data_IF_982382250619
#
_entry.id   IF_982382250619
#
_cell.length_a   1.000
_cell.length_b   1.000
_cell.length_c   1.000
_cell.angle_alpha   90.00
_cell.angle_beta   90.00
_cell.angle_gamma   90.00
#
_symmetry.space_group_name_H-M   'P 1'
#
loop_
_entity.id
_entity.type
_entity.pdbx_description
1 polymer ?
#
# COMPACT_ATOMS: atom_id res chain seq x y z
N UNK A 1 11.15 -15.53 -47.70
CA UNK A 1 11.25 -16.42 -47.10
C UNK A 1 11.52 -16.28 -45.54
N UNK A 2 10.87 -16.11 -44.29
CA UNK A 2 9.83 -17.25 -44.19
C UNK A 2 8.64 -16.73 -43.42
N UNK A 3 7.96 -16.36 -43.24
CA UNK A 3 6.48 -16.23 -42.37
C UNK A 3 6.65 -17.70 -41.78
N UNK A 4 6.36 -17.39 -40.37
CA UNK A 4 5.53 -18.66 -39.74
C UNK A 4 4.14 -18.03 -38.80
N UNK A 5 3.21 -18.34 -39.31
CA UNK A 5 2.18 -18.49 -39.02
C UNK A 5 1.94 -18.72 -37.28
N UNK A 6 1.20 -18.72 -36.28
CA UNK A 6 1.31 -19.72 -35.40
C UNK A 6 -0.24 -19.57 -34.66
N UNK A 7 -0.93 -20.53 -34.76
CA UNK A 7 -2.52 -21.06 -34.73
C UNK A 7 -3.09 -20.98 -33.21
N UNK A 8 -4.37 -20.19 -33.64
CA UNK A 8 -5.41 -19.84 -32.31
C UNK A 8 -5.84 -21.11 -31.66
N UNK A 9 -5.96 -21.66 -31.00
CA UNK A 9 -6.79 -22.54 -29.86
C UNK A 9 -7.60 -21.80 -29.52
N UNK A 10 -9.25 -21.87 -29.94
CA UNK A 10 -10.04 -21.71 -29.01
C UNK A 10 -10.82 -22.69 -27.92
N UNK A 11 -10.54 -22.74 -26.85
CA UNK A 11 -10.73 -23.87 -25.58
C UNK A 11 -12.24 -23.35 -24.94
N UNK A 12 -13.13 -23.87 -25.32
CA UNK A 12 -14.29 -24.36 -25.46
C UNK A 12 -14.68 -24.22 -23.35
N UNK A 13 -14.88 -23.68 -22.82
CA UNK A 13 -15.15 -24.71 -21.21
C UNK A 13 -16.84 -24.03 -20.86
N UNK A 14 -17.11 -25.80 -20.56
CA UNK A 14 -18.60 -25.90 -20.33
C UNK A 14 -19.21 -25.54 -19.07
N UNK A 15 -20.11 -25.01 -19.14
CA UNK A 15 -20.85 -24.44 -17.80
C UNK A 15 -21.30 -26.08 -17.02
N UNK A 16 -21.04 -25.83 -16.09
CA UNK A 16 -22.46 -27.50 -14.95
C UNK A 16 -22.84 -26.33 -13.77
N UNK A 17 -24.12 -25.82 -14.02
CA UNK A 17 -24.88 -25.47 -13.02
C UNK A 17 -25.57 -27.10 -11.92
N UNK A 18 -25.66 -26.68 -10.85
CA UNK A 18 -26.02 -27.40 -9.80
C UNK A 18 -26.96 -26.76 -9.08
N UNK A 19 -28.42 -27.42 -9.17
CA UNK A 19 -29.36 -26.43 -8.59
C UNK A 19 -29.93 -27.42 -7.05
N UNK A 20 -30.20 -27.21 -5.99
CA UNK A 20 -30.56 -27.75 -4.49
C UNK A 20 -32.01 -27.04 -4.40
N UNK A 21 -33.05 -28.46 -4.40
CA UNK A 21 -34.20 -27.77 -4.22
C UNK A 21 -34.49 -28.63 -3.28
N UNK A 22 -34.68 -28.09 -1.50
CA UNK A 22 -35.39 -28.45 -0.36
C UNK A 22 -36.62 -28.67 0.12
N UNK A 23 -37.49 -29.47 0.00
CA UNK A 23 -38.70 -29.22 0.63
C UNK A 23 -39.27 -30.38 1.33
N UNK A 24 -40.27 -29.77 2.33
CA UNK A 24 -40.68 -30.67 3.64
C UNK A 24 -40.94 -29.54 4.69
N UNK A 25 -42.66 -29.82 4.64
CA UNK A 25 -43.76 -30.86 4.64
C UNK A 25 -43.39 -31.48 6.22
N UNK A 26 -44.51 -30.47 7.33
CA UNK A 26 -45.88 -30.47 7.15
C UNK A 26 -47.18 -31.21 8.13
N UNK A 27 -46.99 -31.28 9.64
CA UNK A 27 -47.51 -32.25 10.37
C UNK A 27 -48.85 -31.40 11.49
N UNK A 28 -49.98 -31.22 10.80
CA UNK A 28 -51.11 -30.98 11.79
C UNK A 28 -51.40 -31.70 12.73
N UNK A 29 -51.79 -31.91 13.89
CA UNK A 29 -52.80 -32.69 15.03
C UNK A 29 -53.41 -31.86 15.62
N UNK A 30 -54.61 -31.80 15.60
CA UNK A 30 -55.96 -31.47 16.27
C UNK A 30 -55.84 -32.41 17.70
N UNK A 31 -56.22 -31.39 18.71
CA UNK A 31 -56.94 -32.09 19.57
C UNK A 31 -57.49 -31.23 20.26
N UNK A 32 -58.57 -31.61 20.93
CA UNK A 32 -59.54 -31.00 21.76
C UNK A 32 -59.04 -29.92 22.52
N UNK A 33 -60.12 -29.12 23.95
CA UNK A 33 -59.30 -28.52 24.38
C UNK A 33 -59.88 -29.14 26.30
N UNK A 34 -58.99 -29.46 27.04
CA UNK A 34 -59.30 -30.29 28.28
C UNK A 34 -59.59 -28.53 28.75
N UNK A 35 -60.49 -28.45 29.44
CA UNK A 35 -60.87 -27.20 30.29
C UNK A 35 -59.98 -27.50 32.10
N UNK A 36 -58.97 -26.16 32.04
CA UNK A 36 -58.23 -26.49 33.11
C UNK A 36 -58.07 -25.63 34.39
N UNK A 37 -58.39 -26.22 35.78
CA UNK A 37 -59.06 -25.43 37.19
C UNK A 37 -57.91 -23.82 36.93
N UNK A 38 -58.38 -23.30 37.65
CA UNK A 38 -57.83 -21.77 38.34
C UNK A 38 -56.37 -22.58 38.82
N UNK A 39 -55.05 -22.79 38.04
CA UNK A 39 -53.79 -22.49 38.97
C UNK A 39 -53.34 -20.86 39.72
N UNK A 40 -53.15 -21.29 40.60
CA UNK A 40 -52.48 -20.07 41.59
C UNK A 40 -51.22 -19.88 40.38
N UNK A 41 -51.31 -18.40 40.59
CA UNK A 41 -49.97 -17.27 40.09
C UNK A 41 -48.53 -18.24 39.89
N UNK A 42 -47.93 -18.21 39.07
CA UNK A 42 -46.59 -18.76 38.97
C UNK A 42 -46.12 -17.61 40.22
N UNK A 43 -44.77 -17.68 40.60
CA UNK A 43 -44.05 -16.93 41.41
C UNK A 43 -42.93 -16.02 39.91
N UNK A 44 -43.25 -14.71 40.42
CA UNK A 44 -42.26 -14.38 39.14
C UNK A 44 -40.90 -14.56 39.18
N UNK A 45 -40.35 -14.41 37.74
CA UNK A 45 -39.05 -15.50 37.57
C UNK A 45 -38.14 -14.17 37.94
N UNK A 46 -37.36 -14.72 38.50
CA UNK A 46 -36.76 -13.38 39.09
C UNK A 46 -35.45 -13.09 38.23
N UNK A 47 -35.50 -11.71 37.95
CA UNK A 47 -34.53 -11.37 36.42
C UNK A 47 -33.54 -11.73 36.88
N UNK A 48 -33.14 -12.25 35.13
CA UNK A 48 -31.56 -13.31 35.13
C UNK A 48 -30.51 -11.30 35.20
N UNK A 49 -29.73 -11.96 35.60
CA UNK A 49 -28.19 -10.79 35.91
C UNK A 49 -28.31 -10.53 34.64
N UNK A 50 -28.18 -8.86 34.45
CA UNK A 50 -27.60 -8.39 32.88
C UNK A 50 -26.33 -8.99 32.60
N UNK A 51 -25.85 -9.43 31.73
CA UNK A 51 -24.27 -9.89 31.29
C UNK A 51 -23.24 -8.80 31.61
N UNK A 52 -22.28 -8.42 32.28
CA UNK A 52 -21.72 -7.93 32.76
C UNK A 52 -20.82 -7.58 31.26
N UNK A 53 -20.78 -5.87 30.89
CA UNK A 53 -20.08 -6.11 29.57
C UNK A 53 -19.02 -6.73 29.93
N UNK A 54 -18.65 -7.13 28.53
CA UNK A 54 -17.26 -7.69 28.65
C UNK A 54 -15.85 -6.98 28.17
N UNK A 55 -15.10 -6.86 29.14
CA UNK A 55 -13.89 -5.79 28.82
C UNK A 55 -13.65 -5.47 27.85
N UNK A 56 -13.96 -4.33 27.21
CA UNK A 56 -13.95 -3.99 25.54
C UNK A 56 -11.95 -3.87 25.41
N UNK A 57 -11.10 -4.38 24.61
CA UNK A 57 -10.40 -4.95 24.24
C UNK A 57 -9.12 -3.56 24.56
N UNK A 58 -8.23 -3.33 25.42
CA UNK A 58 -7.41 -1.92 25.38
C UNK A 58 -6.91 -1.77 24.16
N UNK A 59 -6.54 -0.40 23.54
CA UNK A 59 -6.42 0.14 22.27
C UNK A 59 -4.69 -0.96 22.25
N UNK A 60 -4.05 -1.40 21.23
CA UNK A 60 -2.49 -2.00 21.58
C UNK A 60 -2.03 -0.52 20.63
N UNK A 61 -1.26 -0.04 21.71
CA UNK A 61 -0.33 1.08 21.63
C UNK A 61 0.96 0.50 20.48
N UNK A 62 1.27 0.54 19.02
CA UNK A 62 1.90 0.15 18.36
C UNK A 62 3.06 1.51 19.08
N UNK A 63 4.60 1.33 19.25
CA UNK A 63 5.72 2.04 19.50
C UNK A 63 5.65 2.77 18.15
N UNK A 64 5.80 4.03 18.31
CA UNK A 64 6.06 4.65 16.81
C UNK A 64 7.63 4.96 16.79
N UNK A 65 7.69 4.43 15.38
CA UNK A 65 9.60 4.69 15.17
C UNK A 65 10.00 5.79 15.90
N UNK A 66 11.13 5.81 16.66
CA UNK A 66 11.72 7.27 16.92
C UNK A 66 12.41 8.09 15.97
N UNK A 67 12.63 7.73 14.38
CA UNK A 67 13.12 8.09 13.45
C UNK A 67 11.61 8.47 12.37
N UNK A 68 10.39 7.79 12.85
CA UNK A 68 9.29 8.61 12.07
C UNK A 68 9.14 9.87 11.79
N UNK A 69 8.69 9.82 10.31
CA UNK A 69 9.36 11.28 9.57
C UNK A 69 9.35 11.44 8.19
N UNK A 70 9.13 12.54 7.45
CA UNK A 70 9.42 12.96 6.21
C UNK A 70 10.96 13.86 6.52
N UNK A 71 12.11 13.28 5.73
CA UNK A 71 13.48 14.26 5.50
C UNK A 71 14.05 14.60 4.17
N UNK A 72 13.89 15.84 4.13
CA UNK A 72 14.37 16.06 2.64
C UNK A 72 15.80 16.64 2.87
N UNK A 73 16.76 16.36 1.81
CA UNK A 73 18.73 16.23 1.76
C UNK A 73 18.96 16.27 0.28
N UNK A 74 19.82 15.45 0.22
CA UNK A 74 21.44 15.41 -1.27
C UNK A 74 22.14 14.47 -0.64
N UNK A 75 22.28 13.28 -1.65
CA UNK A 75 23.06 12.67 -1.71
C UNK A 75 24.56 13.01 -2.12
N UNK A 76 25.76 12.48 -1.63
CA UNK A 76 27.07 12.73 -2.50
C UNK A 76 27.12 12.94 -4.04
N UNK A 77 26.56 11.76 -4.36
CA UNK A 77 26.52 12.25 -5.86
C UNK A 77 25.57 13.13 -6.86
N UNK A 78 25.01 14.28 -5.91
CA UNK A 78 24.21 15.19 -6.61
C UNK A 78 23.13 15.05 -6.61
N UNK A 79 22.20 13.80 -6.06
CA UNK A 79 20.81 14.31 -6.14
C UNK A 79 20.09 14.77 -5.29
N UNK A 80 18.67 15.25 -5.61
CA UNK A 80 18.24 15.46 -4.34
C UNK A 80 16.86 14.17 -3.69
N UNK A 81 17.15 14.19 -2.49
CA UNK A 81 16.36 13.33 -1.86
C UNK A 81 15.25 13.38 -0.89
N UNK A 82 14.38 12.61 -1.01
CA UNK A 82 13.34 12.61 0.32
C UNK A 82 13.65 11.31 0.70
N UNK A 83 13.75 10.75 1.90
CA UNK A 83 13.87 10.17 3.33
C UNK A 83 12.31 9.90 3.69
N UNK A 84 11.55 9.17 3.75
CA UNK A 84 10.14 8.95 4.71
C UNK A 84 10.47 7.76 5.15
N UNK A 85 11.04 7.67 6.72
CA UNK A 85 10.32 6.25 7.62
C UNK A 85 9.37 6.67 7.97
N UNK A 86 8.57 5.24 8.06
CA UNK A 86 7.58 4.84 8.66
C UNK A 86 7.20 4.70 10.09
N UNK A 87 6.56 4.93 10.69
CA UNK A 87 5.79 4.25 11.88
C UNK A 87 6.61 2.77 12.37
N UNK A 88 6.08 2.05 11.51
CA UNK A 88 6.84 0.46 11.51
C UNK A 88 7.88 0.08 11.02
N UNK A 89 9.04 1.68 11.18
CA UNK A 89 10.54 1.35 10.41
C UNK A 89 10.57 0.95 8.88
N UNK A 90 9.39 0.82 8.22
CA UNK A 90 9.31 0.64 6.68
C UNK A 90 10.10 2.32 6.36
N UNK A 91 10.67 2.76 5.08
CA UNK A 91 11.18 3.77 4.63
C UNK A 91 11.26 3.72 3.13
N UNK A 92 10.84 4.75 2.54
CA UNK A 92 11.54 4.83 1.25
C UNK A 92 12.45 5.99 1.24
N UNK A 93 13.64 6.22 0.01
CA UNK A 93 14.83 7.33 -0.35
C UNK A 93 14.15 7.61 -1.63
N UNK A 94 13.32 8.42 -2.13
CA UNK A 94 13.42 8.93 -3.32
C UNK A 94 14.73 9.62 -3.75
N UNK A 95 14.71 9.72 -5.46
CA UNK A 95 16.10 10.55 -5.26
C UNK A 95 16.09 11.04 -7.00
N UNK A 96 16.15 11.72 -7.53
CA UNK A 96 16.37 12.76 -8.30
C UNK A 96 17.63 12.09 -9.36
N UNK A 97 17.57 12.32 -10.55
CA UNK A 97 18.35 12.59 -11.48
C UNK A 97 19.96 13.63 -11.00
N UNK A 98 21.09 13.12 -11.12
CA UNK A 98 22.24 14.17 -10.66
C UNK A 98 21.97 15.59 -11.52
N UNK A 99 22.02 16.59 -10.32
CA UNK A 99 21.78 18.03 -11.09
C UNK A 99 20.52 18.12 -11.16
N UNK A 100 19.62 17.72 -11.07
CA UNK A 100 18.44 17.93 -11.87
C UNK A 100 17.36 17.64 -10.93
N UNK A 101 17.03 18.55 -9.45
CA UNK A 101 16.33 17.94 -8.36
C UNK A 101 15.00 18.19 -8.60
N UNK A 102 14.11 18.92 -9.43
CA UNK A 102 12.75 18.57 -10.35
C UNK A 102 12.49 17.21 -10.99
N UNK A 103 13.72 16.46 -11.18
CA UNK A 103 13.11 15.03 -11.91
C UNK A 103 13.15 14.01 -11.16
N UNK A 104 12.53 13.12 -10.82
CA UNK A 104 12.69 11.90 -9.96
C UNK A 104 13.18 10.61 -11.04
N UNK A 105 14.13 9.95 -10.86
CA UNK A 105 15.29 9.01 -11.27
C UNK A 105 14.63 7.58 -10.62
N UNK A 106 14.10 7.46 -9.64
CA UNK A 106 14.03 6.11 -8.45
C UNK A 106 14.12 6.39 -7.04
N UNK A 107 13.31 5.29 -6.47
CA UNK A 107 13.44 5.12 -5.35
C UNK A 107 14.17 3.71 -4.82
N UNK A 108 14.74 4.10 -3.02
CA UNK A 108 15.55 2.93 -2.39
C UNK A 108 14.26 2.55 -1.35
N UNK A 109 13.79 1.07 -1.27
CA UNK A 109 13.19 1.18 0.17
C UNK A 109 13.24 -0.58 0.74
N UNK A 110 13.01 -0.12 2.01
CA UNK A 110 13.59 -1.58 2.94
C UNK A 110 12.56 -1.29 4.44
N UNK A 111 13.02 -2.21 5.17
CA UNK A 111 13.03 -2.16 6.47
C UNK A 111 13.69 -2.35 7.33
N UNK A 112 13.88 -1.51 8.19
CA UNK A 112 14.81 -1.21 8.98
C UNK A 112 14.88 -1.31 10.75
N UNK A 113 16.01 -1.46 11.75
CA UNK A 113 15.80 -1.66 12.81
C UNK A 113 16.41 -0.24 13.27
N UNK A 114 15.83 0.13 14.11
CA UNK A 114 16.57 0.99 15.77
C UNK A 114 16.95 1.06 16.58
N UNK A 115 18.22 1.39 16.79
CA UNK A 115 19.30 1.26 18.27
C UNK A 115 19.51 2.76 18.56
N UNK A 116 19.47 3.21 19.07
CA UNK A 116 20.57 4.61 20.17
C UNK A 116 20.62 5.34 19.22
N UNK A 117 19.63 5.78 18.21
CA UNK A 117 20.08 7.01 17.42
C UNK A 117 20.72 6.51 16.41
N UNK A 118 20.63 5.28 16.02
CA UNK A 118 21.07 4.13 14.89
C UNK A 118 19.82 3.75 13.74
N UNK A 119 20.29 3.53 12.54
CA UNK A 119 19.27 3.17 11.96
C UNK A 119 20.10 2.27 10.83
N UNK A 120 19.93 0.57 10.84
CA UNK A 120 20.28 -0.40 10.01
C UNK A 120 18.92 -0.90 9.45
N UNK A 121 19.41 -1.65 7.64
CA UNK A 121 18.69 -2.24 6.95
C UNK A 121 19.75 -3.56 6.58
N UNK A 122 19.18 -4.43 5.95
CA UNK A 122 19.69 -4.95 5.20
C UNK A 122 19.10 -5.96 3.78
N UNK A 123 17.99 -5.28 3.93
CA UNK A 123 16.99 -5.53 2.56
C UNK A 123 16.61 -4.30 1.57
N UNK A 124 17.11 -3.54 1.64
CA UNK A 124 17.29 -2.67 0.66
C UNK A 124 17.02 -3.16 -1.22
N UNK A 125 15.99 -2.49 -1.46
CA UNK A 125 15.59 -2.72 -3.09
C UNK A 125 15.76 -1.15 -3.58
N UNK A 126 16.58 -1.30 -4.85
CA UNK A 126 16.20 0.19 -5.21
C UNK A 126 16.05 0.11 -6.64
N UNK A 127 14.82 0.82 -6.82
CA UNK A 127 14.22 0.81 -8.50
C UNK A 127 14.47 1.78 -9.16
N UNK A 128 14.94 1.82 -10.37
CA UNK A 128 15.12 3.05 -11.21
C UNK A 128 13.39 3.79 -12.26
N UNK A 129 13.52 4.29 -12.85
CA UNK A 129 12.22 4.77 -13.85
C UNK A 129 12.77 3.90 -15.11
N UNK A 130 13.96 3.70 -14.72
CA UNK A 130 14.86 2.57 -16.22
C UNK A 130 14.07 1.10 -15.87
N UNK A 131 13.62 0.98 -14.81
CA UNK A 131 13.29 -0.54 -14.59
C UNK A 131 14.39 -1.19 -14.08
N UNK A 132 15.28 -0.51 -13.57
CA UNK A 132 16.86 -1.34 -13.16
C UNK A 132 16.61 -1.10 -11.93
N UNK A 133 16.52 -2.51 -11.45
CA UNK A 133 16.74 -3.17 -9.40
C UNK A 133 18.22 -3.40 -9.58
N UNK A 134 18.92 -2.45 -7.94
CA UNK A 134 19.51 -2.81 -7.06
C UNK A 134 18.85 -3.21 -5.95
N UNK A 135 20.06 -3.92 -5.27
CA UNK A 135 19.67 -4.48 -3.90
C UNK A 135 21.15 -4.21 -3.02
N UNK A 136 21.10 -3.99 -1.43
CA UNK A 136 21.76 -3.58 -0.80
C UNK A 136 21.61 -3.44 0.47
N UNK A 137 22.17 -3.11 1.30
CA UNK A 137 21.80 -2.32 2.71
C UNK A 137 22.31 -0.54 3.07
N UNK A 138 20.99 -0.67 3.90
CA UNK A 138 21.49 0.75 4.19
C UNK A 138 21.70 1.09 5.67
N UNK A 139 23.13 2.14 6.24
CA UNK A 139 22.69 2.38 7.72
C UNK A 139 22.80 3.75 7.56
N UNK A 140 22.05 4.22 9.18
CA UNK A 140 22.11 5.66 8.93
C UNK A 140 21.97 5.92 10.31
N UNK A 141 21.99 7.24 10.74
CA UNK A 141 21.98 7.93 11.82
C UNK A 141 20.67 9.02 11.92
N UNK A 142 20.30 9.13 12.99
CA UNK A 142 18.73 9.93 13.24
C UNK A 142 18.75 11.03 14.80
N UNK A 143 18.35 11.89 14.51
CA UNK A 143 17.51 12.87 15.94
C UNK A 143 16.61 13.10 15.22
N UNK A 144 16.00 12.44 16.36
CA UNK A 144 14.06 12.68 16.51
C UNK A 144 13.18 13.91 15.98
N UNK A 145 12.44 13.81 14.75
CA UNK A 145 12.61 14.81 14.07
C UNK A 145 13.40 15.97 13.70
N UNK A 146 15.16 16.05 13.89
CA UNK A 146 15.64 16.94 13.04
C UNK A 146 16.30 16.40 11.83
N UNK A 147 16.87 15.18 11.60
CA UNK A 147 17.62 14.69 10.25
C UNK A 147 17.54 13.49 10.60
N UNK A 148 18.15 12.76 9.46
CA UNK A 148 18.44 11.06 8.95
C UNK A 148 19.32 11.08 8.20
N UNK A 149 20.86 10.84 8.38
CA UNK A 149 21.83 10.57 7.68
C UNK A 149 22.21 9.49 7.24
N UNK A 150 22.75 8.89 6.48
CA UNK A 150 22.72 7.47 5.88
C UNK A 150 23.77 7.15 4.56
N UNK A 151 24.08 6.29 4.52
CA UNK A 151 24.91 5.23 3.03
C UNK A 151 23.66 4.02 2.68
N UNK A 152 23.53 3.73 1.29
CA UNK A 152 23.23 2.67 0.89
C UNK A 152 24.68 2.14 0.28
N UNK A 153 24.79 1.23 0.85
CA UNK A 153 25.93 -0.18 0.05
C UNK A 153 25.29 -0.98 -0.63
N UNK A 154 25.93 -1.11 -1.78
CA UNK A 154 24.97 -1.83 -2.73
C UNK A 154 25.89 -3.11 -2.76
N UNK A 155 25.36 -4.11 -3.13
CA UNK A 155 25.44 -5.25 -3.61
C UNK A 155 26.96 -5.39 -4.93
N UNK A 156 27.14 -4.29 -5.28
CA UNK A 156 28.24 -4.41 -6.81
C UNK A 156 29.17 -3.35 -6.06
N UNK A 157 29.44 -3.20 -4.84
CA UNK A 157 30.40 -2.50 -3.59
C UNK A 157 30.24 -0.93 -4.07
N UNK A 158 29.29 -0.27 -4.64
CA UNK A 158 29.02 0.86 -5.05
C UNK A 158 28.37 1.59 -3.87
N UNK A 159 28.96 2.90 -3.04
CA UNK A 159 28.04 3.49 -1.94
C UNK A 159 27.84 4.89 -2.29
N UNK A 160 26.50 4.81 -1.91
CA UNK A 160 25.94 6.37 -2.27
C UNK A 160 25.56 6.96 -0.32
N UNK A 161 26.13 8.18 -0.15
CA UNK A 161 25.81 8.74 1.63
C UNK A 161 25.02 9.67 0.85
N UNK A 162 23.88 10.06 2.26
CA UNK A 162 23.22 10.96 2.59
C UNK A 162 23.09 12.10 3.06
N UNK A 163 22.55 13.34 3.33
CA UNK A 163 22.38 13.92 4.38
C UNK A 163 20.98 14.51 4.47
N UNK A 164 20.11 14.67 5.53
CA UNK A 164 18.49 15.03 5.14
C UNK A 164 17.84 15.69 6.62
N UNK A 165 17.05 16.70 6.28
CA UNK A 165 16.35 17.53 7.31
C UNK A 165 15.20 17.37 7.49
N UNK A 166 14.93 17.04 8.93
CA UNK A 166 13.33 16.97 8.89
C UNK A 166 12.39 17.77 8.34
N UNK A 167 11.31 17.13 7.46
CA UNK A 167 10.26 18.18 7.17
C UNK A 167 9.35 18.13 7.88
N UNK A 168 8.31 19.38 8.33
CA UNK A 168 7.80 19.48 9.29
C UNK A 168 6.53 19.03 8.56
N UNK A 169 6.11 19.28 7.21
CA UNK A 169 4.67 19.44 6.67
C UNK A 169 4.20 17.32 6.89
N UNK A 170 4.63 16.35 7.46
CA UNK A 170 4.88 15.42 7.63
C UNK A 170 3.76 15.52 8.85
N UNK A 171 3.99 16.54 9.75
CA UNK A 171 2.81 16.07 11.40
C UNK A 171 1.63 16.49 10.54
N UNK A 172 1.16 16.84 9.72
CA UNK A 172 -0.42 17.09 9.39
C UNK A 172 -1.04 16.17 8.92
N UNK A 173 -2.04 15.85 9.88
CA UNK A 173 -3.03 14.37 9.22
C UNK A 173 -3.39 14.02 7.95
N UNK A 174 -3.16 13.13 7.37
CA UNK A 174 -3.66 12.70 6.11
C UNK A 174 -4.79 13.24 5.52
N UNK A 175 -5.25 13.56 4.38
CA UNK A 175 -6.73 13.95 4.34
C UNK A 175 -6.91 13.02 2.93
N UNK A 176 -7.69 11.98 2.73
CA UNK A 176 -8.19 11.32 1.78
C UNK A 176 -8.94 12.52 0.02
N UNK A 177 -9.77 13.34 0.99
CA UNK A 177 -10.46 14.77 0.36
C UNK A 177 -9.40 15.36 -0.28
N UNK A 178 -8.31 15.66 0.50
CA UNK A 178 -7.03 16.68 -0.66
C UNK A 178 -6.46 16.07 -1.47
N UNK A 179 -6.30 14.41 -1.40
CA UNK A 179 -5.67 13.25 -2.30
C UNK A 179 -6.80 13.43 -3.62
N UNK A 180 -7.70 13.49 -3.33
CA UNK A 180 -8.75 13.18 -4.08
C UNK A 180 -8.44 13.97 -6.01
N UNK A 181 -8.97 13.15 -7.06
CA UNK A 181 -8.31 13.95 -8.11
C UNK A 181 -7.59 12.77 -9.09
N UNK A 182 -7.13 13.11 -10.50
CA UNK A 182 -6.30 12.90 -11.45
C UNK A 182 -5.43 13.13 -11.55
N UNK A 183 -4.20 12.45 -11.74
CA UNK A 183 -3.06 12.07 -11.66
C UNK A 183 -2.83 11.62 -13.25
N UNK A 184 -1.88 12.44 -13.78
CA UNK A 184 -0.81 11.87 -14.40
C UNK A 184 0.23 11.10 -14.75
N UNK A 185 0.56 10.34 -15.01
CA UNK A 185 2.18 9.72 -14.49
C UNK A 185 3.15 8.79 -14.93
N UNK A 186 3.97 8.26 -14.24
CA UNK A 186 5.01 7.09 -14.84
C UNK A 186 4.59 6.00 -13.62
N UNK A 187 5.15 5.13 -14.13
CA UNK A 187 5.27 3.26 -12.97
C UNK A 187 6.53 3.16 -13.74
N UNK A 188 7.41 2.64 -12.90
CA UNK A 188 8.25 1.26 -13.00
C UNK A 188 8.54 0.21 -12.04
N UNK A 189 9.01 -0.97 -12.41
CA UNK A 189 9.06 -2.27 -11.69
C UNK A 189 10.34 -2.81 -12.64
N UNK A 190 10.58 -4.19 -11.80
CA UNK A 190 11.97 -4.78 -12.44
C UNK A 190 11.51 -4.96 -13.67
N UNK A 191 12.42 -4.67 -15.00
CA UNK A 191 12.35 -4.72 -16.52
C UNK A 191 10.92 -3.54 -17.44
N UNK A 192 10.02 -3.61 -16.54
CA UNK A 192 8.88 -2.62 -16.74
C UNK A 192 8.77 -0.78 -16.41
N UNK A 193 8.87 -0.51 -17.85
CA UNK A 193 8.83 1.21 -17.53
C UNK A 193 7.89 1.86 -18.74
N UNK A 194 6.68 2.56 -17.56
CA UNK A 194 5.68 3.45 -18.42
C UNK A 194 4.91 4.58 -18.22
N UNK A 195 4.71 5.48 -18.94
CA UNK A 195 4.26 6.90 -18.66
C UNK A 195 3.22 7.29 -19.83
N UNK A 196 2.51 8.04 -18.76
CA UNK A 196 0.93 8.43 -19.30
C UNK A 196 0.15 7.84 -18.59
N UNK A 197 0.44 7.34 -17.50
CA UNK A 197 -0.28 6.13 -16.93
C UNK A 197 -1.40 7.36 -15.99
N UNK A 198 -2.87 6.53 -16.18
CA UNK A 198 -4.10 7.74 -15.58
C UNK A 198 -4.37 7.00 -14.12
N UNK A 199 -3.87 7.99 -13.12
CA UNK A 199 -4.96 7.22 -11.65
C UNK A 199 -5.44 8.33 -11.55
N UNK A 200 -7.16 8.22 -10.94
CA UNK A 200 -8.30 8.35 -10.20
C UNK A 200 -8.24 8.53 -9.08
N UNK A 201 -8.07 9.40 -7.92
CA UNK A 201 -8.82 8.67 -6.86
C UNK A 201 -9.74 9.85 -6.37
N UNK A 202 -10.66 8.63 -5.99
CA UNK A 202 -11.89 9.52 -4.90
C UNK A 202 -11.72 9.93 -3.60
N UNK A 203 -13.04 10.29 -3.25
CA UNK A 203 -12.65 11.08 -1.91
C UNK A 203 -12.92 9.86 -0.44
N UNK A 204 -13.31 8.81 -0.90
CA UNK A 204 -13.75 7.83 -0.40
C UNK A 204 -12.24 6.81 0.15
N UNK A 205 -11.24 7.09 -0.58
CA UNK A 205 -9.93 6.16 -0.94
C UNK A 205 -10.20 5.01 -2.38
N UNK A 206 -10.96 4.99 -2.70
CA UNK A 206 -11.02 4.32 -4.31
C UNK A 206 -10.25 4.70 -5.01
N UNK A 207 -9.62 3.75 -5.84
CA UNK A 207 -8.21 4.46 -7.19
C UNK A 207 -8.65 3.31 -7.89
N UNK A 208 -8.86 4.33 -9.50
CA UNK A 208 -8.76 3.24 -10.25
C UNK A 208 -7.77 4.32 -11.36
N UNK A 209 -7.59 3.28 -12.42
CA UNK A 209 -6.34 3.42 -13.99
C UNK A 209 -6.79 2.93 -14.68
N UNK A 210 -5.83 3.30 -15.82
CA UNK A 210 -5.34 2.44 -16.81
C UNK A 210 -4.01 3.22 -17.30
N UNK A 211 -3.34 1.44 -18.05
CA UNK A 211 -1.99 1.65 -18.38
C UNK A 211 -2.24 1.45 -19.43
N UNK A 212 -0.98 1.99 -20.56
CA UNK A 212 -0.93 2.38 -21.91
C UNK A 212 -1.94 1.37 -22.92
N UNK A 213 -1.22 -0.28 -22.40
CA UNK A 213 -1.59 -1.21 -23.26
C UNK A 213 -3.21 -1.58 -22.72
N UNK A 214 -3.91 -0.67 -22.43
CA UNK A 214 -5.25 -1.35 -21.54
C UNK A 214 -5.49 -2.43 -20.50
N UNK A 215 -4.42 -2.24 -19.62
CA UNK A 215 -4.75 -3.10 -17.85
C UNK A 215 -5.85 -2.48 -17.60
N UNK A 216 -6.16 -2.63 -16.53
CA UNK A 216 -7.39 -1.31 -15.47
C UNK A 216 -6.70 -1.86 -14.66
N UNK A 217 -6.42 -0.40 -13.58
CA UNK A 217 -5.96 -0.38 -12.21
C UNK A 217 -7.09 -0.83 -11.56
N UNK A 218 -7.51 -1.18 -10.50
CA UNK A 218 -8.42 -0.83 -9.33
C UNK A 218 -7.42 -0.95 -8.24
N UNK A 219 -7.85 0.09 -7.58
CA UNK A 219 -6.31 0.19 -6.29
C UNK A 219 -7.52 0.68 -4.84
N UNK A 220 -6.93 0.54 -3.52
CA UNK A 220 -7.71 1.06 -2.56
C UNK A 220 -6.23 1.70 -1.63
N UNK A 221 -6.55 3.49 -1.33
CA UNK A 221 -5.37 3.96 -0.47
C UNK A 221 -6.40 4.47 0.84
N UNK A 222 -5.81 4.03 2.13
CA UNK A 222 -5.71 4.04 3.45
C UNK A 222 -5.09 4.97 4.02
N UNK A 223 -5.35 5.96 4.63
CA UNK A 223 -4.88 6.66 5.69
C UNK A 223 -4.02 5.75 6.81
N UNK A 224 -2.56 6.06 7.07
CA UNK A 224 -1.62 5.44 7.80
C UNK A 224 -2.21 6.31 9.43
N UNK A 225 -1.28 5.76 10.57
CA UNK A 225 -1.58 5.82 11.88
C UNK A 225 -1.03 7.13 12.28
N UNK A 226 0.27 7.26 11.43
CA UNK A 226 0.88 8.49 11.96
C UNK A 226 1.52 9.06 10.41
N UNK A 227 1.51 10.57 10.77
CA UNK A 227 2.40 11.03 9.93
C UNK A 227 1.34 11.34 8.27
N UNK A 228 1.85 11.72 7.82
CA UNK A 228 0.72 12.63 6.13
C UNK A 228 1.18 11.08 4.95
N UNK A 229 0.95 9.88 5.23
CA UNK A 229 1.22 8.87 5.03
C UNK A 229 0.40 7.97 4.53
N UNK A 230 -0.06 7.19 3.62
CA UNK A 230 -1.21 6.16 3.09
C UNK A 230 -0.37 4.76 2.78
N UNK A 231 -1.51 3.87 3.04
CA UNK A 231 -1.16 2.44 2.42
C UNK A 231 -1.81 2.30 1.68
N UNK A 232 -1.11 1.38 0.62
CA UNK A 232 -1.60 1.20 -0.93
C UNK A 232 -1.90 -0.04 -1.64
N UNK A 233 -3.39 -0.51 -1.47
CA UNK A 233 -3.00 -2.04 -2.34
C UNK A 233 -4.14 -1.59 -3.83
N UNK A 234 -3.22 -2.37 -4.99
CA UNK A 234 -3.86 -1.90 -6.27
C UNK A 234 -3.44 -3.34 -7.16
N UNK A 235 -4.12 -3.24 -8.16
CA UNK A 235 -4.19 -4.74 -8.87
C UNK A 235 -4.16 -4.36 -10.22
N UNK A 236 -3.65 -4.87 -11.10
CA UNK A 236 -3.74 -4.63 -12.62
C UNK A 236 -4.62 -5.84 -12.91
N UNK A 237 -5.53 -5.52 -13.55
CA UNK A 237 -6.41 -6.20 -14.14
C UNK A 237 -6.65 -6.44 -15.79
N UNK A 238 -6.53 -7.59 -16.51
CA UNK A 238 -6.38 -8.08 -17.86
C UNK A 238 -5.79 -7.78 -18.59
N UNK A 239 -5.58 -7.90 -19.80
CA UNK A 239 -5.12 -7.21 -20.74
C UNK A 239 -3.26 -8.04 -21.29
N UNK A 240 -2.31 -7.35 -21.89
CA UNK A 240 -1.21 -8.13 -22.27
C UNK A 240 -0.11 -7.81 -22.28
N UNK A 241 -0.15 -7.15 -20.50
CA UNK A 241 0.78 -6.01 -19.53
C UNK A 241 1.95 -6.98 -18.89
N UNK A 242 2.67 -6.56 -18.76
CA UNK A 242 3.90 -7.46 -18.00
C UNK A 242 3.36 -7.79 -16.03
N UNK A 243 2.47 -6.65 -16.17
CA UNK A 243 1.85 -6.33 -14.60
C UNK A 243 0.53 -7.49 -14.42
N UNK A 244 0.11 -7.84 -15.71
CA UNK A 244 -1.57 -8.53 -15.54
C UNK A 244 -1.68 -9.47 -14.54
N UNK A 245 -2.77 -9.41 -13.58
CA UNK A 245 -3.32 -9.79 -12.65
C UNK A 245 -2.54 -9.97 -11.64
N UNK A 246 -1.26 -8.72 -11.70
CA UNK A 246 -0.14 -8.93 -10.19
C UNK A 246 -1.00 -7.93 -9.43
N UNK A 247 -0.61 -8.01 -7.99
CA UNK A 247 -1.39 -7.14 -7.16
C UNK A 247 0.08 -6.68 -6.41
N UNK A 248 -0.27 -5.07 -6.16
CA UNK A 248 1.28 -4.25 -5.74
C UNK A 248 0.49 -3.79 -4.34
N UNK A 249 1.08 -3.81 -3.25
CA UNK A 249 0.87 -3.45 -1.64
C UNK A 249 2.48 -2.65 -1.43
N UNK A 250 1.90 -1.36 -0.90
CA UNK A 250 3.08 -0.35 -0.46
C UNK A 250 2.01 0.82 0.35
N UNK A 251 3.01 1.52 0.20
CA UNK A 251 2.49 3.02 0.77
C UNK A 251 2.56 4.12 -0.16
N UNK A 252 1.77 5.30 0.34
CA UNK A 252 1.87 6.61 -0.67
C UNK A 252 1.84 7.40 0.12
N UNK A 253 2.65 8.70 -0.43
CA UNK A 253 2.94 10.50 -0.01
C UNK A 253 2.28 10.96 -0.90
N UNK A 254 1.81 12.14 -0.84
CA UNK A 254 1.17 13.32 -1.31
C UNK A 254 1.75 14.49 -1.01
N UNK A 255 2.75 14.82 -1.81
CA UNK A 255 3.36 16.11 -1.80
C UNK A 255 2.47 17.43 -2.47
N UNK A 256 1.91 17.91 -1.47
CA UNK A 256 0.88 19.04 -2.00
C UNK A 256 1.58 20.03 -2.30
N UNK A 257 2.69 20.66 -2.03
CA UNK A 257 3.49 21.84 -2.79
C UNK A 257 3.69 21.04 -4.18
N UNK A 258 4.51 20.22 -4.68
CA UNK A 258 4.37 19.98 -6.38
C UNK A 258 3.35 19.26 -6.47
N UNK A 259 2.50 19.34 -6.18
CA UNK A 259 1.24 18.08 -6.53
C UNK A 259 1.50 16.97 -6.79
N UNK A 260 2.24 16.54 -6.15
CA UNK A 260 2.79 14.90 -6.44
C UNK A 260 2.46 13.60 -5.99
N UNK A 261 1.81 13.12 -6.15
CA UNK A 261 1.92 11.36 -5.42
C UNK A 261 2.94 10.80 -6.06
N UNK A 262 3.61 10.23 -5.37
CA UNK A 262 4.29 8.84 -5.12
C UNK A 262 4.02 8.09 -4.39
N UNK A 263 3.39 6.72 -5.06
CA UNK A 263 3.49 5.17 -4.67
C UNK A 263 4.32 4.47 -4.87
N UNK A 264 4.54 3.43 -3.71
CA UNK A 264 5.94 3.07 -3.49
C UNK A 264 5.60 1.61 -3.00
N UNK A 265 6.34 0.23 -3.31
CA UNK A 265 5.80 -1.11 -2.73
C UNK A 265 6.21 -2.26 -3.54
N UNK A 266 5.72 -3.65 -3.31
CA UNK A 266 6.07 -4.60 -3.95
C UNK A 266 5.14 -5.07 -4.89
N UNK A 267 5.70 -6.35 -5.46
CA UNK A 267 4.53 -6.87 -6.30
C UNK A 267 3.81 -8.40 -5.38
N UNK A 268 2.94 -8.63 -5.18
CA UNK A 268 2.81 -9.41 -4.05
C UNK A 268 3.09 -10.69 -4.20
N UNK A 269 3.70 -11.03 -5.55
CA UNK A 269 4.01 -12.84 -5.51
C UNK A 269 5.37 -12.91 -5.92
N UNK A 270 5.85 -12.00 -6.98
CA UNK A 270 7.74 -12.00 -6.95
C UNK A 270 8.33 -10.98 -6.04
N UNK A 271 7.45 -10.11 -5.41
CA UNK A 271 8.35 -9.52 -4.14
C UNK A 271 9.34 -8.65 -5.31
N UNK A 272 8.55 -8.19 -6.39
CA UNK A 272 9.95 -7.41 -7.32
C UNK A 272 9.41 -5.86 -6.58
N UNK A 273 10.27 -5.13 -6.73
CA UNK A 273 10.13 -3.56 -7.12
C UNK A 273 8.91 -2.80 -7.53
N UNK A 274 8.16 -2.02 -7.17
CA UNK A 274 7.68 -1.03 -7.80
C UNK A 274 7.34 0.42 -7.64
N UNK A 275 7.25 1.30 -8.48
CA UNK A 275 6.54 2.71 -8.03
C UNK A 275 6.02 3.31 -9.23
N UNK A 276 5.29 4.24 -8.68
CA UNK A 276 4.49 5.07 -9.40
C UNK A 276 4.22 6.32 -9.00
N UNK A 277 4.39 7.43 -10.06
CA UNK A 277 5.04 8.82 -9.57
C UNK A 277 4.06 9.74 -10.82
N UNK A 278 3.26 10.49 -10.08
CA UNK A 278 1.99 11.33 -10.69
C UNK A 278 1.46 12.48 -10.61
N UNK A 279 1.60 13.73 -11.03
CA UNK A 279 0.87 14.91 -10.40
C UNK A 279 -0.37 14.87 -10.85
N UNK A 280 -1.35 15.86 -10.39
CA UNK A 280 -2.32 16.33 -9.87
C UNK A 280 -2.25 17.59 -10.64
N UNK A 281 -3.18 18.31 -11.75
CA UNK A 281 -3.05 19.72 -12.37
C UNK A 281 -3.46 20.64 -11.67
#
# INVERSE_FOLDING_TARGET
MKLASFTQIIGVCAVTSTILSGCGGGNTASSAPSEIAPTAPAPMPTPNPTPTPTPMPEPIVVPVAAADGIYNGMSDTNRSMTAIILADSSYYLTYSKPGNPGVLDGVAFGSGALANGAFSSDNVKDVNFSGTVLSGSLSGTYDSKKKFDGSITYLNKSVVAFNSTYESAYASAPSLAGLAGAYSGALAAAGVSETGITLTIAADGTMTGKISCGCKIVAVITPLASGNGFGVRLTFNGGDHPLHDQTFTGSAYFDAGAKRLLVVGLLDASKAPAIFVGTKP
#
